data_IF_369527822334
#
_entry.id   IF_369527822334
#
_cell.length_a   1.000
_cell.length_b   1.000
_cell.length_c   1.000
_cell.angle_alpha   90.00
_cell.angle_beta   90.00
_cell.angle_gamma   90.00
#
_symmetry.space_group_name_H-M   'P 1'
#
loop_
_entity.id
_entity.type
_entity.pdbx_description
1 polymer ?
#
# COMPACT_ATOMS: atom_id res chain seq x y z
N UNK A 1 16.27 5.82 22.61
CA UNK A 1 16.68 5.00 21.46
C UNK A 1 16.00 5.86 20.75
N UNK A 2 16.62 6.58 19.99
CA UNK A 2 15.69 6.84 18.47
C UNK A 2 15.48 5.95 17.90
N UNK A 3 14.49 5.69 17.19
CA UNK A 3 13.90 5.24 16.78
C UNK A 3 13.93 5.50 15.48
N UNK A 4 15.05 5.39 14.50
CA UNK A 4 14.79 5.90 12.94
C UNK A 4 14.02 5.64 12.27
N UNK A 5 13.35 6.12 11.92
CA UNK A 5 11.60 6.39 11.34
C UNK A 5 12.33 5.48 9.96
N UNK A 6 11.40 4.62 9.61
CA UNK A 6 12.19 3.87 8.22
C UNK A 6 11.60 4.91 7.15
N UNK A 7 12.74 4.96 6.28
CA UNK A 7 12.70 5.80 5.21
C UNK A 7 11.63 5.29 3.55
N UNK A 8 10.56 6.12 3.52
CA UNK A 8 10.63 5.73 2.03
C UNK A 8 11.40 5.29 0.76
N UNK A 9 10.55 4.05 0.72
CA UNK A 9 11.16 2.84 -0.02
C UNK A 9 10.53 2.46 -1.73
N UNK A 10 11.52 2.66 -2.48
CA UNK A 10 10.59 1.87 -3.83
C UNK A 10 10.47 0.44 -3.79
N UNK A 11 9.64 -0.11 -4.28
CA UNK A 11 8.81 -1.51 -4.41
C UNK A 11 8.94 -1.98 -5.94
N UNK A 12 9.00 -2.87 -6.88
CA UNK A 12 9.39 -3.25 -8.42
C UNK A 12 8.22 -4.73 -7.88
N UNK A 13 7.98 -4.95 -6.79
CA UNK A 13 6.34 -5.96 -6.85
C UNK A 13 5.62 -5.56 -5.45
N UNK A 14 4.35 -6.40 -5.41
CA UNK A 14 3.55 -5.98 -4.98
C UNK A 14 3.71 -7.36 -3.47
N UNK A 15 4.27 -8.17 -3.59
CA UNK A 15 5.03 -9.14 -2.24
C UNK A 15 5.89 -8.60 -1.66
N UNK A 16 6.98 -7.79 -2.03
CA UNK A 16 8.37 -6.88 -1.08
C UNK A 16 7.62 -6.10 -0.71
N UNK A 17 6.34 -4.61 -1.12
CA UNK A 17 5.80 -3.93 -0.55
C UNK A 17 5.27 -4.24 0.38
N UNK A 18 4.11 -5.78 0.37
CA UNK A 18 3.09 -5.95 1.37
C UNK A 18 3.95 -6.79 2.70
N UNK A 19 5.54 -7.04 2.67
CA UNK A 19 6.08 -7.65 3.08
C UNK A 19 6.72 -6.74 3.52
N UNK A 20 7.10 -5.24 3.43
CA UNK A 20 7.26 -4.52 4.40
C UNK A 20 6.49 -3.78 4.98
N UNK A 21 5.23 -3.61 4.54
CA UNK A 21 4.33 -3.17 5.21
C UNK A 21 4.31 -3.69 6.37
N UNK A 22 4.19 -5.07 6.45
CA UNK A 22 3.76 -6.06 7.42
C UNK A 22 5.23 -6.03 8.56
N UNK A 23 6.09 -6.12 8.12
CA UNK A 23 7.37 -5.87 9.33
C UNK A 23 7.03 -4.16 9.44
N UNK A 24 7.00 -3.06 9.19
CA UNK A 24 5.86 -2.10 9.74
C UNK A 24 5.09 -1.89 10.55
N UNK A 25 4.48 -3.35 10.72
CA UNK A 25 3.16 -3.51 11.86
C UNK A 25 1.63 -3.01 11.25
N UNK A 26 1.81 -3.75 9.73
CA UNK A 26 0.45 -3.54 8.82
C UNK A 26 -0.16 -5.08 8.67
N UNK A 27 -0.03 -5.69 9.13
CA UNK A 27 -0.42 -7.12 8.56
C UNK A 27 -1.64 -7.29 7.21
N UNK A 28 -1.06 -8.00 6.61
CA UNK A 28 -2.07 -8.44 5.61
C UNK A 28 -3.30 -7.65 5.25
N UNK A 29 -4.36 -8.69 6.57
CA UNK A 29 -5.55 -8.41 6.69
C UNK A 29 -5.66 -6.84 7.58
N UNK A 30 -5.24 -6.13 7.55
CA UNK A 30 -5.69 -4.56 8.21
C UNK A 30 -5.08 -3.85 6.77
N UNK A 31 -4.55 -4.03 5.51
CA UNK A 31 -4.47 -3.11 4.45
C UNK A 31 -5.33 -3.28 3.65
N UNK A 32 -5.57 -1.93 3.06
CA UNK A 32 -6.50 -1.79 2.19
C UNK A 32 -6.22 -0.83 1.09
N UNK A 33 -6.45 -0.54 0.13
CA UNK A 33 -5.99 0.19 -1.25
C UNK A 33 -7.16 0.42 -2.27
N UNK A 34 -6.76 2.18 -2.84
CA UNK A 34 -7.64 2.85 -3.53
C UNK A 34 -7.41 2.54 -4.70
N UNK A 35 -8.50 2.70 -5.66
CA UNK A 35 -8.14 2.64 -7.08
C UNK A 35 -8.58 3.98 -7.59
N UNK A 36 -8.24 4.31 -8.79
CA UNK A 36 -8.18 5.63 -9.61
C UNK A 36 -9.87 5.61 -9.43
N UNK A 37 -10.48 6.38 -9.83
CA UNK A 37 -11.64 7.20 -9.95
C UNK A 37 -12.80 6.30 -9.04
N UNK A 38 -12.16 5.72 -7.99
CA UNK A 38 -13.56 4.48 -7.28
C UNK A 38 -13.45 3.42 -7.99
N UNK A 39 -12.79 2.64 -8.78
CA UNK A 39 -12.15 1.47 -9.39
C UNK A 39 -10.79 0.67 -8.81
N UNK A 40 -11.40 -0.66 -8.27
CA UNK A 40 -10.35 -1.28 -8.22
C UNK A 40 -9.24 -2.03 -9.03
N UNK A 41 -9.93 -1.63 -10.04
CA UNK A 41 -9.37 -2.23 -11.18
C UNK A 41 -8.02 -1.27 -11.58
N UNK A 42 -7.56 -0.22 -11.08
CA UNK A 42 -6.38 0.69 -11.25
C UNK A 42 -5.85 1.24 -10.00
N UNK A 43 -5.47 0.21 -8.87
CA UNK A 43 -5.05 0.66 -7.56
C UNK A 43 -3.87 2.06 -7.76
N UNK A 44 -3.91 2.62 -6.63
CA UNK A 44 -2.92 4.08 -6.58
C UNK A 44 -2.72 4.28 -5.29
N UNK A 45 -3.16 3.74 -4.39
CA UNK A 45 -2.84 3.72 -2.93
C UNK A 45 -2.91 2.73 -1.88
N UNK A 46 -1.96 2.13 -1.17
CA UNK A 46 -2.38 1.49 0.17
C UNK A 46 -2.90 2.23 1.48
N UNK A 47 -3.53 1.61 2.39
CA UNK A 47 -4.03 2.54 3.84
C UNK A 47 -3.69 1.32 4.37
N UNK A 48 -3.39 1.54 5.94
CA UNK A 48 -3.89 0.82 7.13
C UNK A 48 -5.28 1.03 7.73
N UNK A 49 -5.47 0.26 8.14
CA UNK A 49 -6.67 0.14 8.60
C UNK A 49 -7.05 1.46 10.03
N UNK A 50 -6.15 2.14 10.08
CA UNK A 50 -7.07 3.59 10.39
C UNK A 50 -6.60 4.78 9.20
N UNK A 51 -7.08 4.27 8.14
CA UNK A 51 -7.35 5.00 7.00
C UNK A 51 -5.75 5.69 6.39
N UNK A 52 -4.98 5.97 6.88
CA UNK A 52 -3.74 6.02 6.65
C UNK A 52 -2.84 5.87 5.54
N UNK A 53 -2.55 6.66 4.65
CA UNK A 53 -1.62 6.41 3.33
C UNK A 53 -0.35 5.61 4.04
N UNK A 54 -0.37 4.56 3.76
CA UNK A 54 1.14 3.40 3.75
C UNK A 54 1.82 3.58 2.88
N UNK A 55 1.45 3.68 1.55
CA UNK A 55 1.98 3.44 0.18
C UNK A 55 1.36 3.99 -0.96
N UNK A 56 2.15 4.61 -2.12
CA UNK A 56 1.45 5.51 -3.18
C UNK A 56 1.95 4.68 -4.41
N UNK A 57 1.48 5.01 -5.70
CA UNK A 57 1.74 4.55 -6.95
C UNK A 57 2.03 6.11 -7.22
N UNK A 58 3.67 6.33 -7.64
CA UNK A 58 3.60 7.44 -8.74
C UNK A 58 3.55 7.61 -10.13
N UNK A 59 3.67 8.68 -10.60
CA UNK A 59 3.21 9.08 -12.19
C UNK A 59 4.40 8.28 -12.99
N UNK A 60 5.02 8.08 -12.19
CA UNK A 60 6.10 7.25 -13.26
C UNK A 60 5.67 5.61 -13.48
N UNK A 61 4.90 5.67 -12.70
CA UNK A 61 4.47 4.37 -12.06
C UNK A 61 4.87 3.04 -11.05
N UNK A 62 5.96 3.63 -10.75
CA UNK A 62 6.51 3.29 -9.54
C UNK A 62 5.59 3.23 -7.94
N UNK A 63 5.80 2.15 -7.54
CA UNK A 63 5.25 2.06 -5.95
C UNK A 63 6.31 2.64 -4.68
N UNK A 64 5.80 2.95 -4.21
CA UNK A 64 6.47 3.69 -2.84
C UNK A 64 5.93 3.36 -1.34
N UNK A 65 6.53 3.29 -0.52
CA UNK A 65 6.10 3.79 0.86
C UNK A 65 6.18 5.51 1.09
N UNK A 66 5.46 5.61 1.75
CA UNK A 66 5.92 7.00 2.60
C UNK A 66 5.99 7.31 3.34
N UNK A 67 6.48 8.58 3.94
CA UNK A 67 6.93 9.14 5.23
C UNK A 67 5.94 8.83 6.77
N UNK A 68 6.26 8.55 7.22
CA UNK A 68 5.79 7.75 8.37
C UNK A 68 4.88 6.20 8.53
N UNK A 69 5.02 5.82 7.38
CA UNK A 69 4.49 4.55 7.14
C UNK A 69 4.58 3.53 8.27
N UNK A 70 5.48 3.58 8.94
CA UNK A 70 6.07 3.12 10.34
C UNK A 70 5.21 2.64 11.43
N UNK A 71 4.54 4.40 11.25
CA UNK A 71 3.77 3.99 12.79
C UNK A 71 2.87 3.51 13.06
N UNK A 72 2.41 3.06 14.00
CA UNK A 72 1.17 2.46 14.79
C UNK A 72 0.06 2.57 14.11
N UNK A 73 -0.84 2.03 14.01
CA UNK A 73 -2.23 1.98 13.77
C UNK A 73 -3.29 2.69 15.11
N UNK A 74 -3.60 3.78 14.82
CA UNK A 74 -4.94 4.39 15.37
C UNK A 74 -6.35 3.65 15.58
N UNK A 75 -6.14 2.57 16.86
CA UNK A 75 -7.14 2.07 17.05
C UNK A 75 -8.50 2.94 17.22
N UNK A 76 -8.82 4.42 17.52
CA UNK A 76 -9.72 5.36 17.27
C UNK A 76 -10.06 5.87 16.24
N UNK A 77 -9.04 5.92 15.10
CA UNK A 77 -9.59 5.87 13.53
C UNK A 77 -10.45 4.98 13.10
N UNK A 78 -11.67 5.42 12.02
CA UNK A 78 -12.07 4.58 11.11
C UNK A 78 -11.50 3.70 10.43
N UNK A 79 -12.33 2.57 9.91
CA UNK A 79 -11.28 2.19 8.96
C UNK A 79 -11.98 2.55 7.33
N UNK A 80 -10.80 2.59 6.10
CA UNK A 80 -10.93 3.17 5.23
C UNK A 80 -12.20 3.08 4.66
N UNK A 81 -13.39 4.18 4.25
CA UNK A 81 -14.38 4.30 3.51
C UNK A 81 -13.93 4.14 2.17
N UNK A 82 -14.96 3.64 0.81
CA UNK A 82 -14.61 3.34 -0.22
C UNK A 82 -13.44 2.88 -1.14
N UNK A 83 -12.92 2.32 -0.32
CA UNK A 83 -11.41 1.13 -0.14
C UNK A 83 -11.65 -0.21 -0.14
N UNK A 84 -10.86 -1.15 -1.38
CA UNK A 84 -10.69 -2.19 -1.14
C UNK A 84 -9.65 -3.42 -0.30
N UNK A 85 -10.43 -3.87 0.32
CA UNK A 85 -9.06 -4.96 1.22
C UNK A 85 -7.96 -5.91 0.30
N UNK A 86 -7.28 -5.95 0.62
CA UNK A 86 -5.62 -6.28 -0.21
C UNK A 86 -5.77 -8.05 -0.11
N UNK A 87 -6.67 -8.62 0.75
CA UNK A 87 -6.77 -9.73 0.88
C UNK A 87 -7.23 -10.54 0.06
N UNK A 88 -8.78 -10.31 -0.17
CA UNK A 88 -9.82 -10.65 -1.07
C UNK A 88 -9.19 -9.98 -2.63
N UNK A 89 -9.05 -9.22 -2.72
CA UNK A 89 -8.49 -8.51 -4.15
C UNK A 89 -6.94 -8.59 -4.29
N UNK A 90 -6.22 -9.22 -4.08
CA UNK A 90 -4.80 -9.44 -4.29
C UNK A 90 -4.55 -10.17 -5.68
N UNK A 91 -5.21 -11.01 -5.88
CA UNK A 91 -4.90 -11.60 -7.57
C UNK A 91 -5.22 -10.23 -8.67
N UNK A 92 -6.52 -9.14 -8.64
CA UNK A 92 -6.20 -8.54 -9.49
C UNK A 92 -4.70 -7.45 -9.03
N UNK A 93 -4.38 -7.14 -7.62
CA UNK A 93 -3.11 -6.45 -7.20
C UNK A 93 -1.63 -6.83 -7.93
N UNK A 94 -1.54 -8.09 -7.86
CA UNK A 94 -0.49 -8.84 -8.45
C UNK A 94 -0.67 -8.64 -10.20
N UNK A 95 -1.59 -8.80 -10.81
CA UNK A 95 -1.92 -8.55 -12.50
C UNK A 95 -1.69 -7.02 -12.56
N UNK A 96 -1.75 -5.99 -11.95
CA UNK A 96 -1.56 -4.64 -12.09
C UNK A 96 -0.20 -4.55 -11.94
N UNK A 97 0.35 -5.10 -10.38
CA UNK A 97 2.27 -4.95 -10.46
C UNK A 97 2.98 -5.34 -11.63
N UNK A 98 2.32 -6.52 -12.28
CA UNK A 98 3.61 -7.50 -13.00
C UNK A 98 3.09 -6.84 -14.71
N UNK A 99 1.79 -6.14 -14.74
CA UNK A 99 1.43 -5.44 -16.25
C UNK A 99 2.00 -3.96 -16.02
N UNK A 100 2.44 -3.25 -15.23
CA UNK A 100 2.40 -1.97 -14.62
C UNK A 100 4.01 -1.93 -14.91
N UNK A 101 4.84 -3.09 -14.06
CA UNK A 101 6.25 -2.94 -14.63
C UNK A 101 6.42 -3.32 -16.40
N UNK A 102 5.86 -3.88 -17.02
CA UNK A 102 6.08 -4.05 -18.53
C UNK A 102 5.50 -2.42 -19.64
N UNK A 103 5.04 -1.82 -18.72
CA UNK A 103 4.71 -0.88 -19.31
C UNK A 103 5.68 0.26 -19.00
N UNK A 104 6.88 0.12 -17.98
CA UNK A 104 7.66 1.17 -17.69
C UNK A 104 9.06 0.72 -18.46
N UNK A 105 9.31 -0.64 -18.61
CA UNK A 105 11.00 -1.14 -18.88
C UNK A 105 10.76 -0.67 -20.35
#
# INVERSE_FOLDING_TARGET
>A
MDEEEPVPQKFDSLNDLLNELNRAGHPNDQIWFYGANGDYSEPVAFLAVDSRLIAERRDDGSWWTVDGYGDANDPRMPEPEDAWDVESYRGQLDMWFDNGIRENE
#
